data_IF_772733121077
#
_entry.id   IF_772733121077
#
_cell.length_a   1.000
_cell.length_b   1.000
_cell.length_c   1.000
_cell.angle_alpha   90.00
_cell.angle_beta   90.00
_cell.angle_gamma   90.00
#
_symmetry.space_group_name_H-M   'P 1'
#
loop_
_entity.id
_entity.type
_entity.pdbx_description
1 polymer ?
#
# COMPACT_ATOMS: atom_id res chain seq x y z
N UNK A 1 -18.95 -14.41 -6.06
CA UNK A 1 -19.44 -14.51 -7.88
C UNK A 1 -19.42 -12.95 -8.22
N UNK A 2 -17.99 -11.81 -8.01
CA UNK A 2 -18.43 -10.27 -8.52
C UNK A 2 -17.68 -11.02 -9.69
N UNK A 3 -17.74 -10.65 -10.95
CA UNK A 3 -17.23 -10.74 -12.55
C UNK A 3 -16.09 -9.87 -12.07
N UNK A 4 -14.96 -11.15 -12.73
CA UNK A 4 -13.89 -10.52 -13.62
C UNK A 4 -14.18 -9.77 -14.46
N UNK A 5 -14.26 -7.91 -14.03
CA UNK A 5 -13.90 -6.83 -14.66
C UNK A 5 -12.24 -6.89 -14.61
N UNK A 6 -11.98 -7.97 -15.42
CA UNK A 6 -10.43 -7.74 -16.33
C UNK A 6 -10.89 -6.16 -17.06
N UNK A 7 -10.89 -5.11 -16.28
CA UNK A 7 -10.09 -3.63 -16.65
C UNK A 7 -9.11 -4.41 -16.69
N UNK A 8 -8.81 -4.70 -18.12
CA UNK A 8 -7.32 -4.00 -19.35
C UNK A 8 -7.31 -2.74 -18.96
N UNK A 9 -6.81 -2.77 -17.85
CA UNK A 9 -6.14 -0.99 -17.49
C UNK A 9 -5.20 -1.48 -18.64
N UNK A 10 -5.13 -0.92 -20.07
CA UNK A 10 -4.42 -0.70 -21.13
C UNK A 10 -3.58 0.35 -20.37
N UNK A 11 -2.50 0.25 -19.75
CA UNK A 11 -1.27 1.35 -20.06
C UNK A 11 -1.54 2.10 -20.95
N UNK A 12 -2.44 2.98 -20.95
CA UNK A 12 -1.31 3.95 -22.17
C UNK A 12 -0.89 4.59 -22.44
N UNK A 13 0.36 4.17 -23.26
CA UNK A 13 1.83 3.85 -22.90
C UNK A 13 2.09 5.54 -23.37
N UNK A 14 2.40 5.85 -22.06
CA UNK A 14 2.55 7.54 -21.69
C UNK A 14 4.14 7.77 -22.40
N UNK A 15 3.23 8.43 -23.53
CA UNK A 15 3.87 8.70 -24.75
C UNK A 15 4.60 10.29 -24.44
N UNK A 16 4.68 10.73 -23.36
CA UNK A 16 5.32 11.57 -22.41
C UNK A 16 4.67 12.25 -21.27
N UNK A 17 5.55 12.30 -20.67
CA UNK A 17 5.56 12.71 -18.67
C UNK A 17 4.87 13.66 -18.24
N UNK A 18 4.10 14.15 -19.05
CA UNK A 18 3.78 15.84 -18.80
C UNK A 18 2.10 15.84 -18.30
N UNK A 19 2.10 15.32 -16.96
CA UNK A 19 0.62 15.37 -16.58
C UNK A 19 -0.10 16.43 -17.31
N UNK A 20 -2.00 16.06 -17.21
CA UNK A 20 -2.68 16.81 -18.45
C UNK A 20 -3.04 17.95 -16.89
N UNK A 21 -2.24 18.63 -15.89
CA UNK A 21 -2.46 19.78 -15.16
C UNK A 21 -1.53 20.44 -15.37
N UNK A 22 -1.43 21.66 -15.09
CA UNK A 22 -0.66 23.22 -14.85
C UNK A 22 0.58 22.66 -13.17
N UNK A 23 1.23 22.74 -13.65
CA UNK A 23 2.33 22.36 -12.64
C UNK A 23 2.44 23.54 -11.69
N UNK A 24 2.21 23.19 -10.47
CA UNK A 24 2.79 24.24 -9.22
C UNK A 24 4.26 24.78 -9.48
N UNK A 25 4.42 26.27 -9.77
CA UNK A 25 5.29 26.67 -10.33
C UNK A 25 6.77 27.29 -9.05
N UNK A 26 6.19 27.12 -8.20
CA UNK A 26 7.16 27.43 -6.68
C UNK A 26 7.13 25.91 -6.04
N UNK A 27 8.50 26.23 -5.26
CA UNK A 27 9.08 24.96 -4.65
C UNK A 27 7.97 24.54 -3.28
N UNK A 28 7.26 25.14 -3.13
CA UNK A 28 6.48 25.63 -1.65
C UNK A 28 4.87 26.37 -2.18
N UNK A 29 3.95 26.09 -1.48
CA UNK A 29 2.81 27.02 -1.32
C UNK A 29 2.94 28.18 -1.31
N UNK A 30 2.77 29.46 -1.44
CA UNK A 30 2.88 30.69 -0.49
C UNK A 30 1.45 30.88 -0.08
N UNK A 31 1.04 30.82 1.44
CA UNK A 31 0.49 31.26 1.66
C UNK A 31 0.28 31.09 3.48
N UNK A 32 -0.48 31.23 4.15
CA UNK A 32 -1.00 30.99 5.49
C UNK A 32 -1.51 29.37 5.54
N UNK A 33 -0.96 28.46 6.11
CA UNK A 33 -1.77 26.84 6.41
C UNK A 33 -2.86 27.11 6.70
N UNK A 34 -4.63 27.04 6.27
CA UNK A 34 -5.32 27.56 7.47
C UNK A 34 -5.91 25.82 8.29
N UNK A 35 -5.31 24.82 7.52
CA UNK A 35 -5.59 22.83 8.06
C UNK A 35 -4.80 22.01 7.24
N UNK A 36 -4.52 21.27 8.11
CA UNK A 36 -3.62 20.14 7.48
C UNK A 36 -5.19 18.85 7.81
N UNK A 37 -5.33 17.68 7.04
CA UNK A 37 -5.79 16.96 7.37
C UNK A 37 -5.41 15.42 6.73
N UNK A 38 -5.41 14.61 7.77
CA UNK A 38 -5.31 12.99 7.39
C UNK A 38 -6.24 12.38 7.14
N UNK A 39 -6.63 11.65 5.98
CA UNK A 39 -7.51 11.26 5.61
C UNK A 39 -7.85 9.62 6.22
N UNK A 40 -8.83 9.69 6.44
CA UNK A 40 -9.02 8.26 7.21
C UNK A 40 -10.61 8.28 7.38
N UNK A 41 -10.92 6.54 6.33
CA UNK A 41 -12.06 6.19 6.16
C UNK A 41 -13.57 5.76 7.39
N UNK A 42 -12.91 6.08 8.33
CA UNK A 42 -13.85 5.88 9.64
C UNK A 42 -13.90 6.73 10.40
N UNK A 43 -13.79 7.89 9.84
CA UNK A 43 -13.84 9.35 10.29
C UNK A 43 -14.48 10.14 9.94
N UNK A 44 -14.76 11.55 10.42
CA UNK A 44 -15.36 12.92 9.51
C UNK A 44 -13.99 13.47 8.74
N UNK A 45 -13.02 12.85 8.90
CA UNK A 45 -11.57 12.94 8.06
C UNK A 45 -11.96 12.42 7.20
N UNK A 46 -12.82 10.95 7.03
CA UNK A 46 -12.72 10.57 5.49
C UNK A 46 -12.90 11.36 4.42
N UNK A 47 -13.73 12.95 4.40
CA UNK A 47 -13.48 13.48 2.88
C UNK A 47 -13.47 15.49 3.18
N UNK A 48 -12.68 15.80 2.44
CA UNK A 48 -12.38 17.02 2.36
C UNK A 48 -13.41 17.38 2.47
N UNK A 49 -14.48 17.51 1.94
CA UNK A 49 -16.05 18.40 2.06
C UNK A 49 -16.95 18.18 3.03
N UNK A 50 -16.16 17.77 4.14
CA UNK A 50 -17.05 17.36 4.95
C UNK A 50 -17.29 19.14 5.83
N UNK A 51 -18.77 18.97 6.24
CA UNK A 51 -19.56 20.52 6.81
C UNK A 51 -18.69 20.55 8.41
N UNK A 52 -17.78 19.71 8.84
CA UNK A 52 -17.67 20.66 9.71
C UNK A 52 -15.52 21.45 9.64
N UNK A 53 -15.31 21.22 8.11
CA UNK A 53 -14.48 22.46 7.33
C UNK A 53 -15.19 23.20 6.87
N UNK A 54 -16.55 23.88 6.79
CA UNK A 54 -17.40 24.62 6.04
C UNK A 54 -17.07 26.35 6.62
N UNK A 55 -16.02 26.24 7.99
CA UNK A 55 -15.45 27.40 8.17
C UNK A 55 -14.23 28.17 7.92
N UNK A 56 -13.69 26.36 6.97
CA UNK A 56 -12.85 27.65 6.31
C UNK A 56 -12.47 27.85 4.27
N UNK A 57 -13.89 28.06 4.41
CA UNK A 57 -14.07 27.96 3.07
C UNK A 57 -15.64 29.50 2.82
N UNK A 58 -15.15 30.48 1.83
CA UNK A 58 -16.11 31.59 1.96
C UNK A 58 -17.37 31.26 1.33
N UNK A 59 -17.59 30.60 0.54
CA UNK A 59 -18.69 29.96 -0.31
C UNK A 59 -20.29 29.35 0.91
N UNK A 60 -19.96 29.31 2.61
CA UNK A 60 -20.36 28.84 3.43
C UNK A 60 -20.85 27.14 3.30
N UNK A 61 -19.95 26.30 2.39
CA UNK A 61 -19.78 24.96 2.81
C UNK A 61 -18.64 24.38 2.09
N UNK A 62 -18.04 23.18 2.71
CA UNK A 62 -16.79 22.89 2.36
C UNK A 62 -16.90 22.51 1.00
N UNK A 63 -18.14 21.81 0.72
CA UNK A 63 -18.36 21.18 -0.39
C UNK A 63 -18.56 22.06 -1.45
N UNK A 64 -18.93 23.21 -1.55
CA UNK A 64 -18.99 24.35 -2.73
C UNK A 64 -17.95 25.02 -2.43
N UNK A 65 -16.87 25.08 -1.49
CA UNK A 65 -15.35 25.64 -1.17
C UNK A 65 -14.81 24.74 -2.28
N UNK A 66 -14.43 23.32 -2.30
CA UNK A 66 -13.78 22.18 -2.68
C UNK A 66 -14.12 22.96 -4.53
N UNK A 67 -15.18 22.65 -4.11
CA UNK A 67 -16.11 22.67 -6.46
C UNK A 67 -15.22 24.10 -6.50
N UNK A 68 -15.28 25.06 -5.83
CA UNK A 68 -14.85 26.30 -6.44
C UNK A 68 -13.14 26.73 -6.49
N UNK A 69 -12.43 25.95 -5.94
CA UNK A 69 -11.00 25.85 -5.32
C UNK A 69 -10.98 24.71 -7.27
N UNK A 70 -11.44 23.78 -7.35
CA UNK A 70 -11.58 22.88 -8.42
C UNK A 70 -11.33 24.10 -10.14
N UNK A 71 -12.27 24.50 -9.34
CA UNK A 71 -12.98 25.29 -10.94
C UNK A 71 -11.60 26.52 -11.07
N UNK A 72 -11.28 27.13 -10.21
CA UNK A 72 -10.28 28.08 -10.24
C UNK A 72 -8.70 27.54 -10.60
N UNK A 73 -8.77 26.12 -10.86
CA UNK A 73 -7.10 25.16 -11.11
C UNK A 73 -6.61 25.34 -9.80
N UNK A 74 -7.31 25.67 -8.44
CA UNK A 74 -6.25 25.54 -7.49
C UNK A 74 -6.18 24.24 -6.55
N UNK A 75 -6.86 23.41 -7.28
CA UNK A 75 -6.59 22.09 -6.45
C UNK A 75 -5.46 21.21 -7.08
N UNK A 76 -4.18 20.67 -6.14
CA UNK A 76 -3.35 20.32 -6.44
C UNK A 76 -3.13 18.65 -5.57
N UNK A 77 -2.86 17.97 -6.43
CA UNK A 77 -2.38 16.30 -6.18
C UNK A 77 -0.54 16.39 -6.61
N UNK A 78 0.68 16.09 -5.65
CA UNK A 78 1.49 16.54 -5.94
C UNK A 78 2.20 17.38 -6.92
N UNK A 79 1.22 18.46 -6.80
CA UNK A 79 1.52 19.89 -7.70
C UNK A 79 1.35 20.02 -8.64
N UNK A 80 0.29 19.15 -9.17
CA UNK A 80 -0.09 19.10 -10.24
C UNK A 80 -1.89 19.53 -10.21
N UNK A 81 -2.10 20.77 -11.01
CA UNK A 81 -3.24 21.06 -11.08
C UNK A 81 -4.37 20.35 -11.75
N UNK A 82 -5.62 19.61 -10.88
CA UNK A 82 -6.52 19.65 -11.55
C UNK A 82 -6.97 20.62 -12.71
N UNK A 83 -7.25 20.33 -13.90
CA UNK A 83 -7.59 21.15 -14.60
C UNK A 83 -9.37 21.46 -14.23
N UNK A 84 -9.74 23.37 -14.06
CA UNK A 84 -11.00 23.26 -13.77
C UNK A 84 -12.24 23.17 -14.42
N UNK A 85 -12.05 23.42 -15.92
CA UNK A 85 -13.29 23.00 -16.57
C UNK A 85 -12.87 21.98 -17.83
N UNK A 86 -13.96 21.30 -17.86
CA UNK A 86 -14.26 20.42 -19.35
C UNK A 86 -13.50 21.02 -20.82
N UNK A 87 -13.32 22.87 -20.93
CA UNK A 87 -12.75 23.03 -21.87
C UNK A 87 -11.40 23.32 -21.76
N UNK A 88 -10.68 23.24 -20.60
CA UNK A 88 -9.27 23.65 -20.15
C UNK A 88 -8.56 22.60 -19.85
N UNK A 89 -9.45 21.01 -19.68
CA UNK A 89 -9.09 19.79 -20.02
C UNK A 89 -8.88 19.23 -21.54
N UNK A 90 -9.80 19.90 -22.50
CA UNK A 90 -9.94 19.42 -23.49
C UNK A 90 -8.95 19.86 -24.58
N UNK A 91 -8.63 21.57 -24.22
CA UNK A 91 -7.69 22.06 -24.92
C UNK A 91 -6.19 21.83 -24.69
N UNK A 92 -5.78 20.86 -23.72
CA UNK A 92 -4.63 19.51 -23.57
C UNK A 92 -4.91 18.53 -24.05
N UNK A 93 -3.92 18.28 -25.40
CA UNK A 93 -3.85 17.27 -25.96
C UNK A 93 -3.57 15.77 -25.20
N UNK A 94 -2.95 16.36 -24.06
CA UNK A 94 -2.13 14.81 -23.49
C UNK A 94 -3.27 14.44 -22.60
N UNK A 95 -4.56 15.57 -21.96
CA UNK A 95 -5.68 14.86 -20.81
C UNK A 95 -6.34 14.17 -22.10
N UNK A 96 -6.67 14.38 -23.43
CA UNK A 96 -7.07 13.78 -24.45
C UNK A 96 -6.78 12.45 -24.62
N UNK A 97 -5.32 11.99 -24.41
CA UNK A 97 -5.12 10.96 -24.73
C UNK A 97 -4.62 10.08 -23.57
N UNK A 98 -4.43 10.58 -22.26
CA UNK A 98 -3.69 10.46 -21.23
C UNK A 98 -4.47 10.34 -19.95
N UNK A 99 -5.02 11.35 -19.84
CA UNK A 99 -5.78 11.62 -18.88
C UNK A 99 -5.19 12.45 -17.39
N UNK A 100 -5.90 12.95 -16.82
CA UNK A 100 -5.33 13.47 -15.71
C UNK A 100 -4.79 12.50 -14.96
N UNK A 101 -3.52 12.48 -15.21
CA UNK A 101 -2.34 11.40 -14.40
C UNK A 101 -2.10 11.86 -13.15
N UNK A 102 -2.10 10.65 -11.89
CA UNK A 102 -1.57 10.66 -10.88
C UNK A 102 -0.79 9.59 -10.79
N UNK A 103 0.68 9.51 -10.53
CA UNK A 103 1.93 8.83 -10.36
C UNK A 103 1.77 7.62 -11.73
N UNK A 104 1.18 8.46 -12.55
CA UNK A 104 0.84 8.07 -14.04
C UNK A 104 -0.26 7.21 -14.29
N UNK A 105 -0.89 7.19 -13.40
CA UNK A 105 -2.15 6.77 -13.50
C UNK A 105 -2.97 7.34 -13.61
N UNK A 106 -4.22 7.05 -14.36
CA UNK A 106 -5.33 8.34 -15.20
C UNK A 106 -6.17 8.50 -13.85
N UNK A 107 -6.55 9.47 -13.34
CA UNK A 107 -7.70 9.78 -12.19
C UNK A 107 -9.12 10.38 -12.53
N UNK A 108 -8.59 10.84 -13.76
CA UNK A 108 -9.69 11.19 -14.53
C UNK A 108 -9.43 11.51 -16.14
N UNK A 109 -10.64 11.33 -16.77
CA UNK A 109 -10.26 11.05 -18.44
C UNK A 109 -11.81 10.69 -19.12
N UNK A 110 -11.86 11.32 -20.24
CA UNK A 110 -12.61 11.39 -20.85
C UNK A 110 -12.85 9.93 -21.43
N UNK A 111 -13.80 8.47 -21.87
CA UNK A 111 -14.06 7.91 -22.55
C UNK A 111 -14.69 8.36 -23.63
N UNK A 112 -14.46 8.22 -24.60
CA UNK A 112 -14.66 8.57 -26.24
C UNK A 112 -15.65 7.75 -26.49
N UNK A 113 -15.41 6.37 -26.53
CA UNK A 113 -16.21 4.87 -26.92
C UNK A 113 -17.82 4.99 -26.22
N UNK A 114 -18.01 5.38 -24.49
CA UNK A 114 -19.08 5.37 -23.99
C UNK A 114 -19.57 6.75 -24.04
N UNK A 115 -18.91 7.94 -24.44
CA UNK A 115 -18.95 9.27 -24.16
C UNK A 115 -19.18 9.22 -22.58
N UNK A 116 -18.68 9.49 -21.81
CA UNK A 116 -18.85 9.20 -20.44
C UNK A 116 -17.01 9.86 -19.57
N UNK A 117 -17.84 10.60 -18.53
CA UNK A 117 -16.35 10.88 -17.58
C UNK A 117 -16.48 9.61 -16.42
N UNK A 118 -14.88 10.03 -16.35
CA UNK A 118 -14.29 8.84 -15.34
C UNK A 118 -13.70 10.02 -14.21
N UNK A 119 -13.73 9.52 -13.00
CA UNK A 119 -13.28 10.02 -12.06
C UNK A 119 -12.55 9.30 -10.72
N UNK A 120 -12.02 9.89 -10.20
CA UNK A 120 -11.88 9.11 -8.78
C UNK A 120 -10.43 8.43 -8.95
N UNK A 121 -9.94 7.41 -7.87
CA UNK A 121 -8.61 6.80 -7.59
C UNK A 121 -8.91 5.74 -8.77
N UNK A 122 -7.86 5.78 -9.44
CA UNK A 122 -8.08 5.22 -11.37
C UNK A 122 -9.38 5.02 -11.62
N UNK A 123 -9.45 6.33 -11.75
CA UNK A 123 -11.20 6.55 -12.35
C UNK A 123 -11.79 5.56 -12.09
N UNK A 124 -12.03 4.83 -11.00
CA UNK A 124 -13.07 3.76 -10.86
C UNK A 124 -14.33 4.35 -11.10
N UNK A 125 -14.96 5.45 -11.39
CA UNK A 125 -16.32 6.01 -11.10
C UNK A 125 -16.44 6.78 -12.11
N UNK A 126 -17.94 6.08 -12.85
CA UNK A 126 -18.25 6.88 -14.20
C UNK A 126 -19.02 8.14 -13.57
N UNK A 127 -19.07 9.23 -14.20
CA UNK A 127 -19.68 10.26 -14.14
C UNK A 127 -20.55 10.82 -15.16
N UNK A 128 -21.22 11.65 -15.80
CA UNK A 128 -22.33 12.09 -16.58
C UNK A 128 -21.64 13.71 -16.50
N UNK A 129 -20.88 14.22 -16.22
CA UNK A 129 -19.74 15.86 -16.26
C UNK A 129 -18.51 15.42 -15.69
N UNK A 130 -18.29 16.39 -16.15
CA UNK A 130 -16.72 16.36 -15.80
C UNK A 130 -16.58 16.98 -14.74
N UNK A 131 -17.77 18.09 -14.33
CA UNK A 131 -17.74 18.54 -12.79
C UNK A 131 -17.45 17.26 -11.70
N UNK A 132 -18.24 16.14 -12.08
CA UNK A 132 -19.03 15.44 -11.21
C UNK A 132 -17.43 14.57 -11.25
N UNK A 133 -17.02 14.27 -12.28
CA UNK A 133 -15.58 13.43 -12.20
C UNK A 133 -14.36 14.10 -11.98
N UNK A 134 -14.49 15.52 -11.82
CA UNK A 134 -13.17 16.03 -10.53
C UNK A 134 -13.23 15.86 -9.36
N UNK A 135 -14.90 16.26 -9.16
CA UNK A 135 -15.09 16.50 -7.25
C UNK A 135 -14.29 14.93 -7.27
N UNK A 136 -15.07 13.81 -7.69
CA UNK A 136 -14.51 12.33 -8.10
C UNK A 136 -13.10 12.23 -7.31
N UNK A 137 -12.23 12.88 -8.02
CA UNK A 137 -11.04 12.70 -7.93
C UNK A 137 -10.67 12.87 -6.81
N UNK A 138 -11.37 13.85 -6.04
CA UNK A 138 -11.13 14.83 -4.47
C UNK A 138 -11.73 13.97 -3.59
N UNK A 139 -12.83 13.53 -3.71
CA UNK A 139 -13.70 12.70 -2.69
C UNK A 139 -12.87 11.22 -2.44
N UNK A 140 -12.33 10.92 -3.77
CA UNK A 140 -11.51 9.34 -4.02
C UNK A 140 -10.26 9.28 -3.32
N UNK A 141 -9.58 10.58 -2.96
CA UNK A 141 -8.17 10.56 -2.57
C UNK A 141 -7.69 9.54 -1.23
N UNK A 142 -6.50 8.64 -1.82
CA UNK A 142 -6.60 7.57 -0.61
C UNK A 142 -6.50 7.78 0.57
N UNK A 143 -7.00 6.86 1.81
CA UNK A 143 -7.00 7.44 3.35
C UNK A 143 -5.89 7.03 4.06
N UNK A 144 -5.59 8.18 4.86
CA UNK A 144 -4.11 8.12 5.34
C UNK A 144 -3.16 8.69 4.56
N UNK A 145 -2.96 9.66 3.96
CA UNK A 145 -2.90 11.01 3.21
C UNK A 145 -3.33 12.58 3.76
N UNK A 146 -1.98 13.25 3.50
CA UNK A 146 -2.59 14.47 3.79
C UNK A 146 -2.91 15.47 2.92
N UNK A 147 -4.08 16.39 3.05
CA UNK A 147 -4.87 17.43 2.60
C UNK A 147 -5.06 18.69 3.22
N UNK A 148 -4.37 19.70 2.52
CA UNK A 148 -4.42 20.80 2.86
C UNK A 148 -4.53 21.73 2.19
N UNK A 149 -5.26 23.20 3.27
CA UNK A 149 -5.93 24.06 3.14
C UNK A 149 -5.09 25.08 2.94
N UNK A 150 -5.06 26.03 2.05
CA UNK A 150 -3.96 27.34 1.94
C UNK A 150 -4.91 28.80 1.89
N UNK A 151 -4.76 29.78 2.73
CA UNK A 151 -5.23 31.19 2.24
C UNK A 151 -4.00 31.88 2.12
N UNK A 152 -4.09 32.10 0.38
CA UNK A 152 -2.83 32.59 -0.52
C UNK A 152 -3.38 34.22 -0.39
N UNK A 153 -4.49 34.90 -0.28
CA UNK A 153 -4.56 36.05 -0.16
C UNK A 153 -5.14 37.00 0.98
N UNK A 154 -4.93 36.23 2.32
CA UNK A 154 -5.00 36.69 3.17
C UNK A 154 -6.43 37.36 3.68
N UNK A 155 -7.75 36.74 3.22
CA UNK A 155 -8.62 36.96 3.62
C UNK A 155 -9.13 35.80 4.92
N UNK A 156 -8.85 34.59 5.18
CA UNK A 156 -9.01 33.94 6.10
C UNK A 156 -9.63 32.74 5.71
N UNK A 157 -9.77 32.34 3.77
CA UNK A 157 -10.28 31.70 3.31
C UNK A 157 -9.47 30.98 2.76
N UNK A 158 -10.06 29.81 2.51
CA UNK A 158 -9.25 28.40 1.28
C UNK A 158 -9.24 28.81 -0.45
N UNK A 159 -8.06 29.18 -0.59
CA UNK A 159 -8.14 29.50 -2.28
C UNK A 159 -7.35 28.52 -2.95
N UNK A 160 -6.99 27.62 -2.08
CA UNK A 160 -5.78 26.55 -2.75
C UNK A 160 -5.79 25.39 -1.74
N UNK A 161 -5.89 23.98 -2.29
CA UNK A 161 -5.98 23.05 -1.73
C UNK A 161 -4.61 22.39 -2.48
N UNK A 162 -3.86 21.30 -1.64
CA UNK A 162 -2.83 20.45 -2.06
C UNK A 162 -2.98 19.20 -1.02
N UNK A 163 -2.48 18.01 -1.53
CA UNK A 163 -2.53 17.26 -1.39
C UNK A 163 -1.33 15.94 -1.94
N UNK A 164 -0.66 15.76 -1.23
CA UNK A 164 0.64 14.32 -1.49
C UNK A 164 -0.03 13.21 -1.36
N UNK A 165 -0.06 12.76 -2.80
CA UNK A 165 -0.46 11.09 -3.09
C UNK A 165 1.12 10.34 -3.23
N UNK A 166 1.25 9.91 -2.23
CA UNK A 166 2.77 8.72 -1.82
C UNK A 166 2.74 7.46 -2.20
N UNK A 167 3.07 6.65 -2.40
CA UNK A 167 2.59 5.35 -2.53
C UNK A 167 4.41 4.46 -2.01
N UNK A 168 4.10 3.66 -1.02
CA UNK A 168 5.00 2.63 -0.17
C UNK A 168 5.82 1.70 -1.04
N UNK A 169 6.96 1.89 -1.13
CA UNK A 169 8.16 0.74 -1.69
C UNK A 169 9.01 0.17 -0.46
N UNK A 170 9.05 -1.32 -0.51
CA UNK A 170 10.25 -1.82 -0.19
C UNK A 170 11.40 -1.38 -0.63
N UNK A 171 12.49 -1.41 -0.04
CA UNK A 171 13.88 -1.44 -0.44
C UNK A 171 15.24 -2.34 -0.04
N UNK A 172 14.90 -3.14 -1.02
CA UNK A 172 16.41 -4.18 -0.62
C UNK A 172 17.93 -3.31 -0.97
N UNK A 173 17.79 -2.71 -2.38
CA UNK A 173 19.16 -2.07 -2.58
C UNK A 173 19.09 -0.62 -3.66
N UNK A 174 19.65 0.28 -3.08
CA UNK A 174 19.70 1.61 -3.64
C UNK A 174 21.16 1.27 -4.37
N UNK A 175 20.98 2.23 -5.30
CA UNK A 175 22.30 2.42 -6.78
C UNK A 175 22.48 3.75 -7.01
N UNK A 176 23.19 3.87 -6.72
CA UNK A 176 23.75 5.10 -7.08
C UNK A 176 24.88 5.24 -8.63
N UNK A 177 23.54 5.68 -9.98
CA UNK A 177 24.42 5.56 -11.19
C UNK A 177 25.26 6.96 -11.57
N UNK A 178 25.96 5.98 -12.58
CA UNK A 178 27.69 6.98 -13.20
C UNK A 178 26.79 8.43 -13.65
N UNK A 179 25.71 8.45 -13.68
CA UNK A 179 25.29 9.98 -14.17
C UNK A 179 24.25 10.88 -12.81
N UNK A 180 24.81 10.24 -11.89
CA UNK A 180 24.56 11.00 -10.82
C UNK A 180 22.60 10.97 -10.47
N UNK A 181 22.24 9.85 -11.18
CA UNK A 181 20.90 9.68 -10.20
C UNK A 181 20.47 8.76 -9.38
N UNK A 182 19.86 8.34 -8.72
CA UNK A 182 19.90 6.80 -7.84
C UNK A 182 18.27 5.98 -8.43
N UNK A 183 18.65 4.93 -8.27
CA UNK A 183 17.01 3.64 -8.50
C UNK A 183 17.52 3.17 -7.20
N UNK A 184 16.23 2.69 -6.96
CA UNK A 184 15.65 1.20 -5.92
C UNK A 184 15.08 0.16 -6.84
N UNK A 185 15.86 -1.27 -6.00
CA UNK A 185 15.06 -2.23 -6.11
C UNK A 185 14.56 -2.24 -4.88
N UNK A 186 13.35 -3.45 -5.15
CA UNK A 186 12.28 -3.60 -3.86
C UNK A 186 12.46 -4.48 -3.49
N UNK A 187 13.37 -5.13 -3.86
CA UNK A 187 13.66 -6.69 -3.58
C UNK A 187 13.30 -8.22 -3.97
N UNK A 188 13.63 -9.00 -4.07
CA UNK A 188 13.12 -9.92 -4.81
C UNK A 188 12.29 -10.76 -3.81
N UNK A 189 10.79 -11.05 -4.01
CA UNK A 189 9.98 -12.19 -3.02
C UNK A 189 10.32 -13.61 -3.80
N UNK A 190 9.96 -14.40 -3.27
CA UNK A 190 9.48 -16.15 -4.11
C UNK A 190 8.46 -15.51 -5.14
N UNK A 191 9.05 -15.42 -6.38
CA UNK A 191 8.40 -15.63 -7.41
C UNK A 191 7.77 -16.38 -8.33
N UNK A 192 8.34 -17.88 -7.64
CA UNK A 192 7.26 -19.17 -7.66
C UNK A 192 6.02 -19.27 -7.34
N UNK A 193 5.88 -18.24 -5.72
CA UNK A 193 5.07 -17.78 -5.24
C UNK A 193 4.05 -16.42 -5.43
N UNK A 194 4.77 -15.92 -6.19
CA UNK A 194 4.24 -14.59 -6.71
C UNK A 194 2.61 -14.46 -7.36
N UNK A 195 1.49 -14.42 -6.25
CA UNK A 195 0.19 -14.50 -7.69
C UNK A 195 0.56 -13.66 -8.15
N UNK A 196 -0.40 -13.28 -9.70
CA UNK A 196 -0.91 -12.19 -10.57
C UNK A 196 -0.94 -10.78 -10.31
N UNK A 197 -1.37 -10.97 -8.56
CA UNK A 197 -1.83 -9.43 -8.14
C UNK A 197 -1.29 -9.26 -7.14
N UNK A 198 -0.16 -9.89 -6.75
CA UNK A 198 0.59 -9.34 -5.63
C UNK A 198 1.62 -8.00 -5.86
N UNK A 199 1.24 -7.21 -5.36
CA UNK A 199 2.54 -6.22 -5.99
C UNK A 199 2.65 -5.28 -7.13
N UNK A 200 1.11 -5.87 -8.11
CA UNK A 200 1.66 -5.77 -9.49
C UNK A 200 0.40 -4.79 -9.85
N UNK A 201 -0.55 -4.21 -8.71
CA UNK A 201 -1.24 -3.18 -9.36
C UNK A 201 -1.05 -1.65 -9.43
N UNK A 202 -0.09 -1.76 -8.48
CA UNK A 202 0.67 -0.27 -8.47
C UNK A 202 1.70 -0.13 -9.40
N UNK A 203 2.65 0.55 -9.36
CA UNK A 203 3.75 1.52 -9.49
C UNK A 203 4.58 0.87 -8.93
N UNK A 204 4.71 -0.11 -7.74
CA UNK A 204 5.46 -1.33 -7.61
C UNK A 204 6.07 -2.08 -8.68
N UNK A 205 5.59 -2.13 -9.52
CA UNK A 205 6.37 -2.96 -10.49
C UNK A 205 7.21 -2.65 -11.47
N UNK A 206 7.14 -0.58 -10.81
CA UNK A 206 8.33 -0.12 -11.80
C UNK A 206 9.77 -0.24 -11.07
N UNK A 207 9.61 -0.72 -9.38
CA UNK A 207 11.04 -1.34 -8.80
C UNK A 207 11.19 -2.76 -8.70
N UNK A 208 10.34 -3.46 -9.26
CA UNK A 208 11.05 -4.83 -9.53
C UNK A 208 12.37 -5.35 -10.47
N UNK A 209 12.58 -4.41 -11.10
CA UNK A 209 14.18 -4.15 -11.90
C UNK A 209 14.87 -2.91 -10.70
N UNK A 210 15.47 -2.43 -11.62
CA UNK A 210 16.16 -1.19 -11.74
C UNK A 210 14.59 -0.39 -11.69
N UNK A 211 15.07 0.31 -10.45
CA UNK A 211 13.72 1.61 -10.76
C UNK A 211 13.54 2.73 -11.38
N UNK A 212 12.56 3.84 -11.70
CA UNK A 212 12.74 5.01 -12.42
C UNK A 212 14.33 5.20 -12.00
N UNK A 213 14.92 6.38 -12.99
CA UNK A 213 15.82 7.17 -12.42
C UNK A 213 15.73 8.44 -12.09
N UNK A 214 15.97 8.41 -10.85
CA UNK A 214 15.44 9.33 -10.03
C UNK A 214 16.54 10.81 -9.42
N UNK A 215 16.45 12.13 -9.89
CA UNK A 215 17.30 12.69 -9.36
C UNK A 215 17.91 13.15 -8.19
N UNK A 216 18.88 13.00 -8.14
CA UNK A 216 19.81 13.14 -7.04
C UNK A 216 19.26 14.27 -5.73
N UNK A 217 18.20 15.23 -6.45
CA UNK A 217 17.99 16.38 -5.44
C UNK A 217 16.53 16.02 -5.30
N UNK A 218 15.53 14.92 -5.50
CA UNK A 218 14.74 14.39 -5.20
C UNK A 218 14.87 13.03 -4.88
N UNK A 219 16.12 12.73 -4.11
CA UNK A 219 16.03 11.26 -3.73
C UNK A 219 16.62 11.55 -2.24
N UNK A 220 16.32 11.10 -1.20
CA UNK A 220 16.25 11.42 0.13
C UNK A 220 17.50 9.74 0.49
N UNK A 221 18.71 10.52 0.53
CA UNK A 221 19.79 9.49 0.83
C UNK A 221 20.05 9.02 2.13
N UNK A 222 18.91 9.11 3.09
CA UNK A 222 19.03 8.05 4.35
C UNK A 222 18.39 7.13 4.12
N UNK A 223 17.54 6.78 3.02
CA UNK A 223 16.95 5.39 2.39
C UNK A 223 17.85 4.25 2.50
N UNK A 224 17.63 3.10 2.94
CA UNK A 224 19.15 1.87 2.92
C UNK A 224 18.16 0.61 3.04
N UNK A 225 18.81 -0.28 2.79
CA UNK A 225 18.19 -1.62 2.71
C UNK A 225 17.44 -1.71 4.09
N UNK A 226 16.12 -2.63 3.60
CA UNK A 226 15.45 -2.64 4.83
C UNK A 226 14.35 -1.51 5.26
N UNK A 227 14.87 -0.44 4.49
CA UNK A 227 13.17 0.61 4.62
C UNK A 227 12.43 0.13 4.10
N UNK A 228 11.25 1.25 4.51
CA UNK A 228 10.12 1.42 3.48
C UNK A 228 9.80 2.68 3.51
N UNK A 229 10.13 3.14 1.73
CA UNK A 229 10.74 4.53 1.20
C UNK A 229 8.69 4.67 0.54
N UNK A 230 8.60 6.33 -0.02
CA UNK A 230 7.45 6.97 -0.24
C UNK A 230 7.77 7.25 -1.35
N UNK A 231 7.50 6.96 -2.35
CA UNK A 231 7.54 7.51 -4.04
C UNK A 231 6.37 8.17 -4.49
N UNK A 232 6.44 9.45 -5.50
CA UNK A 232 5.57 10.12 -6.45
C UNK A 232 6.01 10.70 -7.27
N UNK A 233 5.20 10.89 -8.49
CA UNK A 233 5.39 12.06 -9.67
C UNK A 233 5.22 13.29 -9.22
N UNK A 234 6.22 14.18 -9.42
CA UNK A 234 5.78 15.34 -9.15
C UNK A 234 6.30 16.22 -10.57
N UNK A 235 6.32 17.61 -10.60
CA UNK A 235 6.59 18.49 -11.42
C UNK A 235 8.17 17.94 -12.02
N UNK A 236 8.99 17.72 -11.21
CA UNK A 236 10.56 17.85 -11.65
C UNK A 236 10.90 16.16 -11.75
N UNK A 237 10.04 15.74 -12.01
CA UNK A 237 9.95 14.03 -11.89
C UNK A 237 9.97 12.87 -10.99
N UNK A 238 10.15 11.81 -10.99
CA UNK A 238 9.96 10.51 -9.68
C UNK A 238 10.84 11.46 -8.56
N UNK A 239 10.29 11.18 -7.39
CA UNK A 239 10.77 11.63 -6.46
C UNK A 239 10.62 10.42 -5.30
N UNK A 240 11.15 10.23 -4.07
CA UNK A 240 11.56 9.14 -3.06
C UNK A 240 11.75 10.15 -2.06
N UNK A 241 10.95 9.40 -0.88
CA UNK A 241 11.74 9.80 1.07
C UNK A 241 11.96 8.64 1.27
N UNK A 242 12.29 8.82 2.52
CA UNK A 242 12.59 7.33 3.14
C UNK A 242 10.91 7.58 4.13
N UNK A 243 10.13 6.90 4.37
CA UNK A 243 9.12 6.76 5.27
C UNK A 243 8.94 7.08 6.46
N UNK A 244 8.75 7.38 7.54
CA UNK A 244 8.93 7.63 9.08
C UNK A 244 9.11 6.60 9.56
N UNK A 245 10.13 5.89 10.43
CA UNK A 245 9.73 4.45 10.96
C UNK A 245 9.55 5.13 12.51
N UNK A 246 8.84 4.42 12.85
CA UNK A 246 8.71 3.66 14.38
C UNK A 246 8.70 2.21 14.54
N UNK A 247 10.23 2.53 15.65
CA UNK A 247 10.94 0.68 16.11
C UNK A 247 10.64 0.78 17.52
N UNK A 248 9.86 -0.23 17.71
CA UNK A 248 9.71 -0.59 19.07
C UNK A 248 8.99 -2.28 19.24
N UNK A 249 8.73 -2.93 20.17
CA UNK A 249 8.53 -4.06 20.19
C UNK A 249 6.66 -4.14 19.78
N UNK A 250 6.53 -5.41 18.75
CA UNK A 250 5.46 -5.23 18.35
C UNK A 250 4.60 -6.32 19.24
N UNK A 251 3.35 -5.77 19.78
CA UNK A 251 2.59 -6.04 21.13
C UNK A 251 1.32 -6.61 20.54
N UNK A 252 0.17 -6.17 19.94
CA UNK A 252 -0.76 -6.97 18.87
C UNK A 252 -0.83 -5.68 18.14
N UNK A 253 -2.15 -5.97 16.89
CA UNK A 253 -2.57 -5.14 16.03
C UNK A 253 -3.68 -6.08 15.86
N UNK A 254 -4.55 -5.20 14.69
CA UNK A 254 -5.54 -6.07 14.10
C UNK A 254 -5.81 -5.45 12.46
N UNK A 255 -5.64 -5.89 11.59
CA UNK A 255 -6.26 -5.24 9.87
C UNK A 255 -7.29 -4.83 9.92
N UNK A 256 -6.99 -3.32 9.50
CA UNK A 256 -8.08 -2.43 9.37
C UNK A 256 -8.39 -1.60 10.40
N UNK A 257 -7.42 -1.85 11.71
CA UNK A 257 -8.45 -1.07 12.97
C UNK A 257 -6.77 -0.36 13.33
N UNK A 258 -5.76 -1.32 13.93
CA UNK A 258 -4.67 -0.65 14.60
C UNK A 258 -3.68 -1.36 14.83
N UNK A 259 -2.32 -0.90 14.80
CA UNK A 259 -1.18 -1.70 15.04
C UNK A 259 -0.67 -0.80 16.52
N UNK A 260 0.27 -1.53 17.71
CA UNK A 260 0.72 -1.46 18.87
C UNK A 260 2.05 -1.60 18.42
N UNK A 261 2.85 -0.62 18.65
CA UNK A 261 4.86 -1.08 18.56
C UNK A 261 5.42 0.21 19.59
N UNK A 262 5.77 -0.66 20.27
CA UNK A 262 6.40 -0.42 21.76
C UNK A 262 5.31 0.52 22.76
N UNK A 263 4.18 -0.14 22.69
CA UNK A 263 3.49 0.14 23.90
C UNK A 263 2.45 1.41 23.20
N UNK A 264 2.87 1.70 21.60
CA UNK A 264 1.81 3.01 21.30
C UNK A 264 0.89 2.51 19.68
N UNK A 265 0.02 2.89 20.25
CA UNK A 265 -1.26 2.58 18.94
C UNK A 265 -1.32 3.13 18.09
N UNK A 266 -1.56 3.10 16.84
CA UNK A 266 -1.28 3.89 15.49
C UNK A 266 -2.69 2.88 14.98
N UNK A 267 -3.44 4.03 14.93
CA UNK A 267 -4.66 3.48 14.37
C UNK A 267 -4.44 3.40 12.29
N UNK A 268 -4.71 2.30 11.69
CA UNK A 268 -5.00 2.11 10.13
C UNK A 268 -6.10 3.55 9.36
N UNK A 269 -5.31 3.53 8.34
CA UNK A 269 -6.63 4.86 7.77
C UNK A 269 -7.17 3.87 6.62
N UNK A 270 -6.62 2.39 6.50
CA UNK A 270 -6.88 1.79 6.14
C UNK A 270 -7.04 1.82 4.00
N UNK A 271 -6.67 0.68 3.51
CA UNK A 271 -6.33 0.61 1.85
C UNK A 271 -5.08 1.46 1.85
N UNK A 272 -4.10 2.40 2.40
CA UNK A 272 -3.10 2.69 1.85
C UNK A 272 -2.32 1.72 1.66
N UNK A 273 -1.92 0.70 2.37
CA UNK A 273 -0.56 -0.12 1.73
C UNK A 273 -1.34 -1.51 0.56
N UNK A 274 -2.51 -1.22 0.35
CA UNK A 274 -3.15 -2.35 -0.60
C UNK A 274 -1.81 -2.49 -2.14
N UNK A 275 -1.49 -3.19 -2.03
CA UNK A 275 -0.87 -3.66 -3.74
C UNK A 275 0.17 -2.94 -4.07
N UNK A 276 0.95 -2.56 -2.88
CA UNK A 276 2.00 -1.24 -3.12
C UNK A 276 3.29 -1.92 -2.59
N UNK A 277 2.87 -2.63 -1.16
CA UNK A 277 3.96 -3.74 -0.75
C UNK A 277 3.77 -4.89 -1.10
N UNK A 278 4.94 -6.07 -1.01
CA UNK A 278 4.71 -7.58 -0.66
C UNK A 278 3.80 -7.31 0.43
N UNK A 279 2.53 -8.64 0.02
CA UNK A 279 1.67 -8.52 0.89
C UNK A 279 2.16 -9.03 2.35
N UNK A 280 3.26 -9.61 2.34
CA UNK A 280 3.75 -10.19 3.95
C UNK A 280 4.40 -9.12 4.47
N UNK A 281 4.55 -7.68 4.02
CA UNK A 281 5.06 -6.26 4.52
C UNK A 281 3.72 -5.54 4.72
N UNK A 282 2.39 -5.84 4.27
CA UNK A 282 1.19 -4.61 4.82
C UNK A 282 1.21 -5.13 5.91
N UNK A 283 0.43 -3.93 6.71
CA UNK A 283 0.28 -4.34 7.99
C UNK A 283 -0.80 -4.87 8.62
N UNK A 284 -1.76 -5.68 8.27
CA UNK A 284 -2.68 -6.26 8.24
C UNK A 284 -2.24 -7.95 8.04
N UNK A 285 -1.72 -8.69 6.95
CA UNK A 285 -1.36 -9.40 7.05
C UNK A 285 0.20 -9.87 7.58
N UNK A 286 0.72 -9.29 7.41
CA UNK A 286 2.39 -9.26 8.54
C UNK A 286 1.36 -9.51 10.12
N UNK A 287 0.60 -8.36 10.17
CA UNK A 287 0.18 -8.75 11.79
C UNK A 287 -0.14 -10.06 11.97
N UNK A 288 -1.53 -10.49 11.13
CA UNK A 288 -2.12 -11.99 11.54
C UNK A 288 -0.90 -13.17 10.98
N UNK A 289 0.25 -13.11 10.55
CA UNK A 289 1.40 -13.70 10.10
C UNK A 289 1.81 -13.94 11.97
N UNK A 290 2.29 -13.01 12.50
CA UNK A 290 2.77 -13.20 13.81
C UNK A 290 2.21 -13.19 14.34
N UNK A 291 0.34 -12.92 15.26
CA UNK A 291 -0.45 -13.39 16.04
C UNK A 291 -0.55 -15.20 15.93
N UNK A 292 -0.83 -15.41 14.46
CA UNK A 292 -0.92 -16.99 14.64
C UNK A 292 0.63 -18.03 14.87
N UNK A 293 1.71 -17.61 14.39
CA UNK A 293 2.74 -17.85 15.09
C UNK A 293 3.64 -17.38 16.89
N UNK A 294 2.78 -16.51 17.22
CA UNK A 294 2.51 -16.41 18.90
C UNK A 294 3.63 -15.79 18.84
N UNK A 295 3.95 -14.91 17.67
CA UNK A 295 5.16 -13.43 18.05
C UNK A 295 4.48 -12.21 18.00
N UNK A 296 4.02 -12.01 19.11
CA UNK A 296 2.98 -10.92 19.75
C UNK A 296 3.97 -10.91 21.34
N UNK A 297 3.64 -9.67 21.61
CA UNK A 297 4.12 -9.56 22.97
C UNK A 297 3.33 -9.95 24.15
N UNK A 298 1.69 -10.28 23.96
CA UNK A 298 1.09 -11.74 24.48
C UNK A 298 1.62 -13.11 24.69
N UNK A 299 2.74 -13.21 24.15
CA UNK A 299 3.36 -14.58 24.46
C UNK A 299 5.06 -14.23 24.91
N UNK A 300 5.55 -13.08 25.08
CA UNK A 300 6.58 -12.68 25.54
C UNK A 300 7.53 -13.36 24.37
N UNK A 301 7.13 -13.50 23.10
CA UNK A 301 7.91 -13.46 21.91
C UNK A 301 8.22 -12.66 21.41
N UNK A 302 7.55 -11.37 21.35
CA UNK A 302 7.42 -10.39 20.37
C UNK A 302 9.14 -10.07 20.44
N UNK A 303 9.47 -9.57 18.79
CA UNK A 303 10.34 -8.53 18.55
C UNK A 303 10.11 -7.48 18.03
N UNK A 304 11.89 -6.45 17.97
CA UNK A 304 11.15 -5.03 17.72
C UNK A 304 10.99 -5.52 15.85
N UNK A 305 9.94 -4.39 15.40
CA UNK A 305 9.59 -3.85 14.23
C UNK A 305 9.94 -2.47 13.89
N UNK A 306 9.85 -2.48 12.55
CA UNK A 306 10.13 -0.72 12.27
C UNK A 306 8.45 -1.18 11.71
N UNK A 307 7.31 -0.31 12.15
CA UNK A 307 6.53 0.09 11.91
C UNK A 307 6.82 1.63 10.52
N UNK A 308 6.21 1.79 9.78
CA UNK A 308 6.13 2.65 8.77
C UNK A 308 5.39 3.42 8.41
N UNK A 309 5.63 5.11 8.47
CA UNK A 309 4.16 5.96 8.26
C UNK A 309 4.42 6.69 6.95
N UNK A 310 3.21 7.69 6.76
CA UNK A 310 3.53 8.76 5.89
C UNK A 310 3.98 9.51 7.25
N UNK A 311 5.06 10.42 6.32
CA UNK A 311 4.99 11.72 7.00
C UNK A 311 4.22 12.97 6.87
N UNK A 312 3.36 13.19 7.75
CA UNK A 312 2.78 14.53 7.54
C UNK A 312 3.16 15.85 8.50
N UNK A 313 2.86 17.28 8.04
CA UNK A 313 2.50 18.28 8.57
C UNK A 313 2.78 18.52 9.69
N UNK A 314 1.57 17.76 10.39
CA UNK A 314 1.79 18.21 11.94
C UNK A 314 2.50 17.07 12.70
N UNK A 315 3.58 16.99 13.10
CA UNK A 315 4.51 16.10 13.47
C UNK A 315 3.80 15.69 14.88
N UNK A 316 2.30 15.94 15.54
CA UNK A 316 1.96 15.59 16.32
C UNK A 316 0.60 14.63 16.15
N UNK A 317 0.22 14.40 14.88
CA UNK A 317 -0.33 13.60 14.27
C UNK A 317 0.52 12.37 13.53
N UNK A 318 -0.20 11.88 13.53
CA UNK A 318 1.01 10.37 12.10
C UNK A 318 -0.36 10.51 10.86
N UNK A 319 0.54 9.81 9.52
CA UNK A 319 -0.32 9.61 8.62
C UNK A 319 -0.66 7.77 8.83
N UNK A 320 -0.98 7.19 7.95
CA UNK A 320 -1.06 6.17 7.86
C UNK A 320 0.03 5.18 8.07
N UNK A 321 -0.08 4.24 8.70
CA UNK A 321 0.87 2.63 8.49
C UNK A 321 0.49 2.35 6.87
N UNK A 322 2.06 2.10 6.31
CA UNK A 322 2.35 2.12 5.37
C UNK A 322 2.32 0.62 5.25
N UNK A 323 3.55 -0.13 5.99
CA UNK A 323 4.01 -1.11 6.40
C UNK A 323 4.37 -1.40 7.36
N UNK A 324 4.68 -2.87 8.04
CA UNK A 324 5.42 -3.42 9.01
C UNK A 324 6.55 -4.44 8.35
N UNK A 325 8.47 -3.67 9.06
CA UNK A 325 9.21 -5.06 8.57
C UNK A 325 9.40 -5.55 9.85
N UNK A 326 10.07 -6.68 10.07
CA UNK A 326 10.86 -7.19 10.50
C UNK A 326 12.39 -7.06 10.86
N UNK A 327 13.05 -6.23 9.92
CA UNK A 327 14.12 -6.09 9.30
C UNK A 327 15.29 -6.76 10.49
N UNK A 328 16.14 -6.47 11.24
CA UNK A 328 17.02 -7.44 11.57
C UNK A 328 16.57 -8.35 12.42
N UNK A 329 15.43 -8.74 12.80
CA UNK A 329 14.57 -9.53 13.02
C UNK A 329 14.23 -10.47 12.44
N UNK A 330 14.12 -10.44 11.05
CA UNK A 330 13.20 -11.51 10.26
C UNK A 330 13.68 -12.64 10.29
N UNK A 331 15.36 -12.76 10.57
CA UNK A 331 15.71 -14.26 10.83
C UNK A 331 15.28 -15.34 11.92
N UNK A 332 14.75 -14.54 12.90
CA UNK A 332 14.65 -14.54 14.70
C UNK A 332 13.13 -15.07 14.04
N UNK A 333 12.21 -14.68 13.57
CA UNK A 333 10.50 -14.90 13.07
C UNK A 333 10.69 -16.04 12.25
N UNK A 334 11.43 -15.68 11.07
CA UNK A 334 10.94 -16.52 9.81
C UNK A 334 12.04 -18.53 10.52
N UNK A 335 12.64 -18.38 11.82
CA UNK A 335 13.13 -19.60 12.75
C UNK A 335 12.23 -20.01 13.41
N UNK A 336 11.61 -19.30 13.62
CA UNK A 336 10.09 -19.14 14.51
C UNK A 336 9.66 -20.22 14.10
N UNK A 337 8.82 -19.27 13.26
CA UNK A 337 7.49 -20.01 11.91
C UNK A 337 7.80 -21.17 11.54
N UNK A 338 9.29 -21.79 11.06
CA UNK A 338 9.57 -22.93 10.19
C UNK A 338 9.58 -23.86 11.86
N UNK A 339 9.58 -23.87 12.91
CA UNK A 339 10.11 -24.39 14.09
C UNK A 339 8.91 -24.94 14.41
N UNK A 340 7.27 -24.16 14.71
CA UNK A 340 6.29 -24.41 14.38
C UNK A 340 5.51 -25.30 13.55
N UNK A 341 5.88 -24.97 11.95
CA UNK A 341 5.30 -25.43 11.40
C UNK A 341 6.07 -26.93 10.82
N UNK A 342 7.27 -27.40 11.48
CA UNK A 342 8.29 -28.73 11.56
C UNK A 342 7.31 -29.46 12.91
N UNK A 343 6.95 -28.57 13.82
CA UNK A 343 6.34 -29.34 15.29
C UNK A 343 5.24 -30.31 14.40
N UNK A 344 4.13 -29.55 13.77
CA UNK A 344 3.35 -29.74 13.25
C UNK A 344 3.43 -30.92 12.38
N UNK A 345 4.36 -31.00 11.29
CA UNK A 345 4.61 -31.92 10.77
C UNK A 345 4.69 -33.35 11.37
N UNK A 346 5.60 -33.18 12.44
CA UNK A 346 6.08 -34.18 13.18
C UNK A 346 4.83 -34.90 14.40
N UNK A 347 3.52 -34.48 14.25
CA UNK A 347 2.36 -34.64 15.57
C UNK A 347 1.38 -35.39 14.14
N UNK A 348 1.69 -35.42 12.99
CA UNK A 348 0.44 -35.90 11.92
C UNK A 348 1.48 -37.14 11.43
N UNK A 349 0.47 -38.36 11.33
CA UNK A 349 0.19 -39.61 10.49
C UNK A 349 0.13 -39.09 9.35
N UNK A 350 0.54 -39.87 8.21
CA UNK A 350 -0.09 -39.63 6.44
C UNK A 350 -0.56 -41.21 6.66
N UNK A 351 -1.67 -40.64 6.33
CA UNK A 351 -2.62 -41.86 5.49
C UNK A 351 -3.66 -41.59 4.42
N UNK A 352 -4.29 -42.59 3.28
CA UNK A 352 -4.86 -42.32 2.78
C UNK A 352 -6.34 -41.89 3.14
N UNK A 353 -6.99 -42.61 4.23
CA UNK A 353 -8.17 -42.58 4.82
C UNK A 353 -8.31 -42.67 6.10
N UNK A 354 -7.47 -42.75 7.07
CA UNK A 354 -7.39 -42.80 8.36
C UNK A 354 -7.49 -44.14 9.24
N UNK A 355 -8.10 -45.07 8.38
CA UNK A 355 -8.47 -46.15 8.86
C UNK A 355 -7.91 -46.82 9.26
N UNK A 356 -6.46 -46.31 9.30
CA UNK A 356 -4.93 -47.27 9.85
C UNK A 356 -4.08 -46.05 11.26
N UNK A 357 -5.01 -45.19 11.36
CA UNK A 357 -4.52 -44.68 11.99
C UNK A 357 -5.63 -44.37 13.15
N UNK A 358 -5.26 -44.46 14.67
CA UNK A 358 -5.23 -44.67 16.06
C UNK A 358 -6.62 -43.27 16.27
N UNK A 359 -8.00 -43.45 17.08
CA UNK A 359 -8.91 -42.60 16.82
C UNK A 359 -8.37 -41.08 18.29
N UNK A 360 -7.48 -41.55 18.09
CA UNK A 360 -6.23 -40.33 19.47
C UNK A 360 -5.10 -39.79 18.72
N UNK A 361 -5.00 -39.78 17.21
CA UNK A 361 -3.61 -39.19 16.74
C UNK A 361 -4.46 -38.65 15.60
N UNK A 362 -3.76 -37.50 15.19
CA UNK A 362 -3.77 -36.62 14.05
C UNK A 362 -3.50 -37.69 12.84
N UNK A 363 -4.42 -37.23 11.33
CA UNK A 363 -3.23 -37.72 10.21
C UNK A 363 -4.11 -36.67 9.19
N UNK A 364 -3.06 -36.53 7.81
CA UNK A 364 -3.05 -35.97 6.80
C UNK A 364 -2.73 -36.74 5.40
N UNK A 365 -3.62 -36.38 4.44
CA UNK A 365 -3.14 -37.35 3.10
C UNK A 365 -1.63 -36.85 2.83
N UNK A 366 -1.07 -37.76 2.02
CA UNK A 366 0.57 -37.78 1.74
C UNK A 366 0.88 -36.37 0.56
N UNK A 367 -0.58 -36.00 -0.02
CA UNK A 367 -0.52 -34.30 -1.10
C UNK A 367 -0.19 -33.46 0.36
N UNK A 368 -1.09 -33.41 1.32
CA UNK A 368 -1.05 -32.23 2.40
C UNK A 368 0.53 -31.97 3.04
N UNK A 369 0.70 -33.19 3.32
CA UNK A 369 1.86 -33.51 4.08
C UNK A 369 2.78 -32.79 3.05
N UNK A 370 3.41 -33.12 2.08
CA UNK A 370 4.35 -33.11 1.04
C UNK A 370 4.04 -31.03 1.03
N UNK A 371 2.91 -31.22 0.58
CA UNK A 371 2.77 -29.57 0.48
C UNK A 371 3.41 -28.59 1.86
N UNK A 372 3.48 -28.83 2.76
CA UNK A 372 3.72 -28.21 4.12
C UNK A 372 5.64 -28.22 3.72
N UNK A 373 5.62 -29.91 4.00
CA UNK A 373 6.98 -29.72 4.14
C UNK A 373 7.83 -29.09 3.01
N UNK A 374 7.47 -29.09 1.62
CA UNK A 374 8.14 -28.56 0.57
C UNK A 374 8.50 -27.18 1.08
N UNK A 375 7.18 -26.51 1.46
CA UNK A 375 7.18 -24.96 2.16
C UNK A 375 7.88 -24.84 2.91
N UNK A 376 8.38 -26.08 4.21
CA UNK A 376 9.10 -25.70 5.18
C UNK A 376 10.38 -25.57 4.75
N UNK A 377 11.10 -26.75 3.39
CA UNK A 377 12.38 -26.97 2.90
C UNK A 377 12.50 -25.59 2.59
N UNK A 378 11.41 -24.75 1.42
CA UNK A 378 11.58 -23.45 0.81
C UNK A 378 12.48 -22.22 2.25
N UNK A 379 11.53 -22.41 2.80
CA UNK A 379 11.58 -21.30 4.24
C UNK A 379 13.30 -21.39 4.97
N UNK A 380 13.80 -22.72 5.07
CA UNK A 380 14.60 -22.82 5.31
C UNK A 380 15.72 -22.96 4.44
N UNK A 381 15.81 -22.83 3.01
CA UNK A 381 16.72 -22.68 2.24
C UNK A 381 16.85 -20.92 2.29
N UNK A 382 15.85 -20.28 2.65
CA UNK A 382 16.27 -18.80 2.37
C UNK A 382 16.82 -18.60 3.55
N UNK A 383 16.21 -19.14 5.16
CA UNK A 383 17.09 -18.99 5.91
C UNK A 383 18.58 -19.01 6.27
N UNK A 384 19.07 -20.34 5.49
CA UNK A 384 20.44 -20.26 5.23
C UNK A 384 21.18 -19.55 4.16
N UNK A 385 20.55 -19.19 3.58
CA UNK A 385 21.59 -17.65 2.73
C UNK A 385 21.43 -16.84 3.06
N UNK A 386 22.70 -16.58 3.38
CA UNK A 386 23.59 -15.08 4.09
C UNK A 386 23.40 -13.73 3.74
N UNK A 387 22.57 -14.11 2.52
CA UNK A 387 22.12 -12.84 2.00
C UNK A 387 20.87 -12.28 1.81
N UNK A 388 20.16 -13.28 2.06
CA UNK A 388 18.65 -12.85 2.07
C UNK A 388 18.14 -11.74 2.86
N UNK A 389 17.26 -10.96 1.87
CA UNK A 389 17.06 -9.39 2.06
C UNK A 389 15.77 -9.92 3.61
N UNK A 390 15.63 -9.11 4.23
CA UNK A 390 14.07 -9.01 5.51
C UNK A 390 12.83 -9.20 4.72
N UNK A 391 13.00 -8.76 3.54
CA UNK A 391 11.30 -8.69 3.03
C UNK A 391 11.14 -10.42 2.50
N UNK A 392 12.30 -11.12 1.94
CA UNK A 392 12.25 -12.43 1.44
C UNK A 392 12.22 -13.55 2.58
N UNK A 393 12.42 -13.03 3.65
CA UNK A 393 12.44 -13.47 4.94
C UNK A 393 11.21 -13.43 5.60
N UNK A 394 10.64 -12.36 5.73
CA UNK A 394 9.07 -11.86 6.42
C UNK A 394 8.00 -12.51 4.81
N UNK A 395 8.22 -12.46 4.04
CA UNK A 395 7.67 -13.21 2.83
C UNK A 395 7.58 -14.61 2.56
N UNK A 396 8.53 -15.35 3.12
CA UNK A 396 8.64 -17.07 3.46
C UNK A 396 7.81 -17.04 4.82
N UNK A 397 8.08 -16.46 5.54
CA UNK A 397 6.99 -16.06 7.28
C UNK A 397 5.68 -16.34 6.79
N UNK A 398 5.19 -15.26 6.33
CA UNK A 398 3.94 -15.02 5.73
C UNK A 398 3.35 -16.57 4.62
N UNK A 399 4.32 -17.22 4.04
CA UNK A 399 3.65 -18.46 3.03
C UNK A 399 3.37 -19.16 3.97
N UNK A 400 4.40 -19.52 5.07
CA UNK A 400 4.27 -20.77 6.38
C UNK A 400 2.71 -20.39 6.79
N UNK A 401 2.65 -19.21 7.23
CA UNK A 401 1.24 -18.84 7.83
C UNK A 401 -0.13 -19.64 6.91
N UNK A 402 0.49 -19.09 5.79
CA UNK A 402 -0.73 -19.59 4.70
C UNK A 402 -0.88 -20.69 4.25
N UNK A 403 0.31 -21.67 4.16
CA UNK A 403 0.34 -23.66 4.49
C UNK A 403 -0.19 -24.09 5.21
N UNK A 404 -0.14 -23.08 6.65
CA UNK A 404 -0.55 -23.72 7.63
C UNK A 404 -2.24 -23.70 8.47
N UNK A 405 -2.42 -22.56 7.98
CA UNK A 405 -3.58 -21.60 8.63
C UNK A 405 -4.88 -21.51 7.30
N UNK A 406 -4.41 -21.33 5.92
CA UNK A 406 -5.17 -21.44 4.68
C UNK A 406 -5.00 -19.62 4.68
N UNK A 407 -5.85 -19.74 3.24
CA UNK A 407 -6.18 -18.01 3.03
C UNK A 407 -7.57 -17.76 3.14
N UNK A 408 -8.42 -18.77 3.62
CA UNK A 408 -10.07 -18.29 3.61
C UNK A 408 -10.14 -17.41 4.24
N UNK A 409 -9.81 -17.12 5.66
CA UNK A 409 -10.19 -15.93 6.47
C UNK A 409 -9.48 -15.59 6.57
N UNK A 410 -8.39 -14.95 5.86
CA UNK A 410 -7.25 -13.84 5.08
C UNK A 410 -7.65 -13.52 3.79
N UNK A 411 -8.19 -12.29 4.25
CA UNK A 411 -9.24 -11.31 2.86
C UNK A 411 -8.07 -10.41 2.19
N UNK A 412 -7.09 -10.38 2.23
CA UNK A 412 -5.54 -9.62 1.95
C UNK A 412 -5.31 -11.13 0.70
N UNK A 413 -5.08 -12.35 1.60
CA UNK A 413 -4.54 -13.13 0.65
C UNK A 413 -5.47 -13.24 -0.49
N UNK A 414 -6.58 -13.60 -0.11
CA UNK A 414 -8.09 -13.85 -1.29
C UNK A 414 -8.12 -13.07 -2.48
N UNK A 415 -7.79 -11.71 -1.54
CA UNK A 415 -7.75 -10.61 -3.01
C UNK A 415 -6.54 -10.92 -4.02
N UNK A 416 -5.60 -11.26 -3.23
CA UNK A 416 -3.76 -10.83 -4.02
C UNK A 416 -4.13 -12.61 -5.01
N UNK A 417 -5.66 -12.94 -4.56
CA UNK A 417 -5.50 -14.69 -5.24
C UNK A 417 -4.83 -16.56 -4.88
N UNK A 418 -4.56 -15.97 -3.46
CA UNK A 418 -3.79 -17.22 -2.67
C UNK A 418 -5.40 -17.83 -2.38
N UNK A 419 -4.98 -19.38 -2.38
CA UNK A 419 -5.95 -20.63 -2.69
C UNK A 419 -5.45 -21.16 -1.81
N UNK A 420 -4.61 -21.53 -0.61
CA UNK A 420 -4.28 -22.63 0.53
C UNK A 420 -5.84 -22.68 1.45
N UNK A 421 -5.90 -24.12 1.25
CA UNK A 421 -6.28 -24.57 2.45
C UNK A 421 -6.48 -24.18 3.93
N UNK A 422 -4.84 -24.51 3.98
CA UNK A 422 -4.43 -24.74 5.24
C UNK A 422 -3.94 -26.02 5.99
N UNK A 423 -3.22 -26.43 6.23
CA UNK A 423 -2.93 -28.01 6.91
C UNK A 423 -3.79 -28.41 7.94
N UNK A 424 -3.52 -27.00 8.85
CA UNK A 424 -4.33 -27.61 10.52
C UNK A 424 -6.03 -27.52 9.97
N UNK A 425 -6.15 -27.46 8.73
CA UNK A 425 -8.07 -27.07 8.52
C UNK A 425 -8.07 -28.74 7.55
N UNK A 426 -7.07 -29.41 7.25
CA UNK A 426 -7.24 -31.11 6.80
C UNK A 426 -6.53 -32.06 7.24
N UNK A 427 -6.12 -31.51 8.78
CA UNK A 427 -6.12 -32.76 10.06
C UNK A 427 -7.39 -33.50 10.47
N UNK A 428 -7.66 -34.25 10.26
CA UNK A 428 -8.51 -35.46 10.83
C UNK A 428 -7.46 -36.33 11.66
N UNK A 429 -8.97 -36.72 12.76
CA UNK A 429 -8.81 -37.76 13.84
C UNK A 429 -8.94 -39.28 12.98
N UNK A 430 -7.80 -40.19 13.15
CA UNK A 430 -8.08 -41.61 12.97
C UNK A 430 -9.40 -42.04 13.46
N UNK A 431 -9.48 -43.57 12.48
CA UNK A 431 -10.97 -44.39 12.90
C UNK A 431 -10.87 -45.70 13.12
N UNK A 432 -9.54 -46.38 13.18
CA UNK A 432 -9.03 -47.47 13.42
C UNK A 432 -9.67 -48.05 15.04
#
# INVERSE_FOLDING_TARGET
MRLADTSVLAMLPATSLAACGTAYSANQIDGSLLRAIVLDMDTDAANVTAANYDQYFAQGSALEGVEAVIAASQFYINKWAIPGTEAAFQNVSQCLSDGYLVNQVPWLYYNTTTASWWGGFEAESQADSYDTAALSVVTGLVAGLEVRFWDTNGDGFTDLIDADYVEGVTVDTVTKNANGTYTVYRGNIDVANKTPYEGTIFDGDLFDTDGPSILAANFDTTIGAGDVALFWYGPNGWAIKRAQEVVGLFIDGADHTNYDVGGVVYEDAMRFSRDNLPISNRPGEFTDAQKFFKLTNDSAAGLNVSLWLVPVTNTNNTGAPVGITSDSNSRSFLAKAIAQAQAELANVTISTDGTDVSSTQEWVTQAVYTQLDDAIARANQSLALSNSSSFLLDYQTYLLYLNLYGSSDDIGAQFAGFNYTGFENEEQFGTA
#
